data_IF_576753170781
#
_entry.id   IF_576753170781
#
_cell.length_a   1.000
_cell.length_b   1.000
_cell.length_c   1.000
_cell.angle_alpha   90.00
_cell.angle_beta   90.00
_cell.angle_gamma   90.00
#
_symmetry.space_group_name_H-M   'P 1'
#
loop_
_entity.id
_entity.type
_entity.pdbx_description
1 polymer ?
#
# COMPACT_ATOMS: atom_id res chain seq x y z
N UNK A 1 -13.67 16.39 35.33
CA UNK A 1 -12.21 16.91 34.77
C UNK A 1 -11.63 15.87 34.00
N UNK A 2 -12.11 15.07 32.82
CA UNK A 2 -11.54 14.04 31.87
C UNK A 2 -11.33 14.53 30.23
N UNK A 3 -10.91 15.39 29.30
CA UNK A 3 -11.58 15.48 28.60
C UNK A 3 -9.95 15.68 27.60
N UNK A 4 -8.90 15.33 27.79
CA UNK A 4 -7.62 15.59 27.89
C UNK A 4 -7.05 14.75 26.99
N UNK A 5 -8.09 13.28 26.46
CA UNK A 5 -7.16 12.23 25.94
C UNK A 5 -7.85 11.44 24.31
N UNK A 6 -8.85 12.92 24.24
CA UNK A 6 -9.20 12.41 22.53
C UNK A 6 -8.13 13.31 21.36
N UNK A 7 -7.22 13.92 22.08
CA UNK A 7 -6.28 14.39 21.25
C UNK A 7 -5.14 13.22 21.07
N UNK A 8 -5.10 12.24 21.41
CA UNK A 8 -4.64 11.23 20.75
C UNK A 8 -4.37 9.92 20.09
N UNK A 9 -5.37 10.50 19.04
CA UNK A 9 -6.05 9.64 17.92
C UNK A 9 -4.98 10.04 16.63
N UNK A 10 -4.65 11.37 16.32
CA UNK A 10 -3.95 12.37 15.78
C UNK A 10 -2.53 12.55 15.77
N UNK A 11 -1.66 12.29 16.70
CA UNK A 11 -0.40 13.23 17.01
C UNK A 11 1.12 11.89 17.00
N UNK A 12 1.05 10.82 16.96
CA UNK A 12 2.30 9.51 16.66
C UNK A 12 2.30 8.86 15.89
N UNK A 13 1.56 9.11 14.78
CA UNK A 13 3.17 9.55 13.77
C UNK A 13 3.26 10.13 13.03
N UNK A 14 3.68 11.10 14.04
CA UNK A 14 4.46 12.18 14.02
C UNK A 14 5.65 11.47 13.91
N UNK A 15 6.60 10.95 12.42
CA UNK A 15 7.38 11.13 11.96
C UNK A 15 8.09 12.30 10.66
N UNK A 16 8.39 13.53 11.03
CA UNK A 16 8.55 14.44 9.86
C UNK A 16 8.73 14.30 9.12
N UNK A 17 7.84 14.33 8.41
CA UNK A 17 7.54 13.82 6.60
C UNK A 17 8.51 15.36 6.38
N UNK A 18 9.89 15.66 5.89
CA UNK A 18 10.82 16.38 5.42
C UNK A 18 10.03 15.55 3.76
N UNK A 19 10.49 16.85 2.82
CA UNK A 19 10.44 16.25 1.40
C UNK A 19 11.96 15.57 1.45
N UNK A 20 11.42 14.34 0.64
CA UNK A 20 12.73 13.82 -0.28
C UNK A 20 13.07 12.14 0.09
N UNK A 21 12.45 11.67 -1.13
CA UNK A 21 12.61 9.99 -0.77
C UNK A 21 12.99 9.27 0.53
N UNK A 22 12.30 8.79 1.17
CA UNK A 22 12.65 7.74 2.21
C UNK A 22 13.51 7.15 2.52
N UNK A 23 14.45 8.15 3.12
CA UNK A 23 15.90 8.22 3.67
C UNK A 23 15.42 8.30 5.01
N UNK A 24 15.77 6.46 5.19
CA UNK A 24 15.50 5.85 6.96
C UNK A 24 14.27 5.74 7.05
N UNK A 25 13.01 5.90 7.13
CA UNK A 25 11.82 6.06 7.08
C UNK A 25 11.48 4.47 6.29
N UNK A 26 10.80 3.36 6.70
CA UNK A 26 10.83 2.24 5.97
C UNK A 26 9.53 1.98 5.24
N UNK A 27 9.44 1.93 3.73
CA UNK A 27 8.17 1.68 2.85
C UNK A 27 7.25 1.05 3.20
N UNK A 28 6.04 1.63 3.10
CA UNK A 28 4.77 0.94 3.51
C UNK A 28 5.14 -0.24 2.47
N UNK A 29 4.22 -1.30 3.09
CA UNK A 29 4.43 -2.64 2.82
C UNK A 29 3.27 -2.67 1.23
N UNK A 30 2.36 -1.77 1.02
CA UNK A 30 1.77 -1.76 -0.01
C UNK A 30 2.18 -1.29 -1.37
N UNK A 31 3.13 0.04 -1.41
CA UNK A 31 4.15 0.15 -2.06
C UNK A 31 5.21 -0.63 -2.61
N UNK A 32 5.67 -1.60 -1.16
CA UNK A 32 6.76 -2.98 -2.25
C UNK A 32 5.74 -4.09 -2.44
N UNK A 33 4.43 -4.29 -1.94
CA UNK A 33 3.57 -5.43 -2.73
C UNK A 33 3.13 -4.84 -3.98
N UNK A 34 2.81 -3.43 -4.38
CA UNK A 34 2.67 -3.38 -6.38
C UNK A 34 3.93 -2.64 -6.78
N UNK A 35 5.54 -2.89 -5.98
CA UNK A 35 6.60 -2.53 -6.70
C UNK A 35 7.06 -4.13 -7.59
N UNK A 36 6.62 -5.26 -6.24
CA UNK A 36 6.84 -6.36 -6.49
C UNK A 36 6.02 -7.32 -7.72
N UNK A 37 4.48 -6.61 -7.48
CA UNK A 37 3.76 -6.85 -8.45
C UNK A 37 3.72 -6.19 -10.05
N UNK A 38 4.44 -5.21 -10.11
CA UNK A 38 4.63 -4.48 -10.93
C UNK A 38 5.73 -5.71 -12.28
N UNK A 39 7.22 -5.68 -11.36
CA UNK A 39 8.00 -5.98 -11.85
C UNK A 39 7.32 -7.42 -12.24
N UNK A 40 7.07 -8.66 -11.68
CA UNK A 40 6.64 -9.96 -11.71
C UNK A 40 5.64 -9.31 -13.27
N UNK A 41 4.78 -8.82 -13.42
CA UNK A 41 4.24 -8.34 -14.19
C UNK A 41 4.82 -7.82 -15.55
N UNK A 42 5.99 -7.23 -15.63
CA UNK A 42 6.86 -7.15 -16.53
C UNK A 42 7.91 -8.20 -16.75
N UNK A 43 7.96 -9.01 -16.33
CA UNK A 43 8.40 -10.32 -16.69
C UNK A 43 7.69 -11.30 -17.02
N UNK A 44 6.33 -11.81 -16.35
CA UNK A 44 5.50 -12.56 -17.19
C UNK A 44 5.43 -12.15 -18.75
N UNK A 45 5.05 -10.44 -19.17
CA UNK A 45 5.31 -10.33 -20.90
C UNK A 45 6.52 -11.39 -21.19
N UNK A 46 7.61 -10.98 -20.61
CA UNK A 46 8.51 -11.91 -21.27
C UNK A 46 9.06 -13.17 -21.36
N UNK A 47 8.28 -13.63 -20.40
CA UNK A 47 8.05 -15.63 -20.43
C UNK A 47 9.31 -15.25 -19.36
N UNK A 48 9.43 -14.79 -18.28
CA UNK A 48 10.57 -15.15 -17.45
C UNK A 48 10.25 -14.77 -16.07
N UNK A 49 10.79 -15.79 -15.33
CA UNK A 49 10.65 -15.80 -13.74
C UNK A 49 11.29 -13.98 -13.14
N UNK A 50 11.32 -14.09 -11.98
CA UNK A 50 11.80 -12.79 -11.31
C UNK A 50 12.38 -13.40 -10.07
N UNK A 51 13.50 -13.49 -10.16
CA UNK A 51 14.04 -13.62 -8.53
C UNK A 51 14.63 -12.61 -7.84
N UNK A 52 14.67 -12.88 -6.17
CA UNK A 52 14.70 -11.93 -5.48
C UNK A 52 15.61 -10.89 -5.89
N UNK A 53 16.84 -11.64 -6.04
CA UNK A 53 18.36 -10.55 -6.49
C UNK A 53 17.99 -10.28 -8.09
N UNK A 54 17.17 -10.17 -9.16
CA UNK A 54 16.55 -9.22 -9.68
C UNK A 54 15.75 -8.30 -9.38
N UNK A 55 15.16 -8.39 -8.27
CA UNK A 55 14.44 -6.93 -7.70
C UNK A 55 15.05 -6.26 -7.57
N UNK A 56 15.90 -6.39 -6.05
CA UNK A 56 17.11 -5.81 -5.75
C UNK A 56 17.69 -5.27 -6.36
N UNK A 57 18.36 -5.50 -7.45
CA UNK A 57 19.19 -4.56 -8.92
C UNK A 57 18.32 -3.68 -9.00
N UNK A 58 17.28 -3.41 -9.26
CA UNK A 58 15.89 -2.88 -9.42
C UNK A 58 15.70 -2.01 -8.21
N UNK A 59 16.13 -2.02 -7.42
CA UNK A 59 15.92 -1.07 -6.10
C UNK A 59 14.76 -1.55 -5.04
N UNK A 60 14.16 -2.38 -5.13
CA UNK A 60 13.22 -3.33 -4.26
C UNK A 60 14.01 -3.98 -3.38
N UNK A 61 15.15 -3.42 -2.56
CA UNK A 61 15.43 -4.24 -1.80
C UNK A 61 14.80 -4.73 -0.61
N UNK A 62 14.16 -6.06 0.08
CA UNK A 62 13.24 -6.09 0.96
C UNK A 62 14.46 -6.94 1.80
N UNK A 63 14.46 -6.77 2.99
CA UNK A 63 14.57 -8.12 4.04
C UNK A 63 13.67 -9.12 4.32
N UNK A 64 13.87 -10.02 4.88
CA UNK A 64 13.27 -11.31 5.23
C UNK A 64 11.88 -10.92 6.01
N UNK A 65 11.78 -9.61 6.90
CA UNK A 65 10.88 -9.90 7.73
C UNK A 65 9.95 -8.96 7.06
N UNK A 66 10.25 -8.28 5.25
CA UNK A 66 9.34 -7.44 4.38
C UNK A 66 8.61 -8.63 3.85
N UNK A 67 9.81 -9.38 2.71
CA UNK A 67 9.64 -10.45 2.20
C UNK A 67 9.15 -11.26 2.13
N UNK A 68 9.36 -12.09 3.02
CA UNK A 68 8.13 -13.52 3.55
C UNK A 68 6.75 -13.58 3.59
N UNK A 69 6.38 -12.43 4.13
CA UNK A 69 4.74 -11.80 4.25
C UNK A 69 4.05 -11.15 3.30
N UNK A 70 4.97 -10.47 2.62
CA UNK A 70 4.54 -10.38 1.23
C UNK A 70 4.24 -11.28 0.45
N UNK A 71 5.52 -12.10 -0.11
CA UNK A 71 4.97 -13.24 -1.05
C UNK A 71 4.16 -14.50 -0.45
N UNK A 72 4.32 -14.34 0.83
CA UNK A 72 3.05 -15.46 1.78
C UNK A 72 1.73 -15.02 1.62
N UNK A 73 1.17 -13.64 1.49
CA UNK A 73 0.13 -13.02 0.85
C UNK A 73 -0.57 -13.24 -0.68
N UNK A 74 0.63 -13.07 -1.76
CA UNK A 74 0.84 -13.13 -2.72
C UNK A 74 0.28 -14.79 -3.37
N UNK A 75 1.04 -15.67 -3.09
CA UNK A 75 0.85 -17.03 -2.90
C UNK A 75 -0.68 -17.35 -2.39
N UNK A 76 -1.32 -16.91 -1.39
CA UNK A 76 -2.59 -17.22 -0.69
C UNK A 76 -3.48 -16.59 -1.27
N UNK A 77 -3.21 -15.31 -2.42
CA UNK A 77 -4.24 -14.79 -3.00
C UNK A 77 -4.30 -15.72 -4.76
N UNK A 78 -3.18 -16.02 -4.52
CA UNK A 78 -3.18 -17.14 -5.82
C UNK A 78 -2.49 -16.37 -6.93
N UNK A 79 -1.84 -15.00 -6.96
CA UNK A 79 -1.37 -14.14 -7.74
C UNK A 79 0.16 -14.71 -8.38
N UNK A 80 0.92 -15.65 -7.79
CA UNK A 80 2.21 -15.97 -7.73
C UNK A 80 2.56 -17.48 -6.90
N UNK A 81 3.41 -18.22 -7.91
CA UNK A 81 3.88 -19.26 -7.61
C UNK A 81 5.22 -19.39 -7.25
N UNK A 82 6.05 -19.92 -6.57
CA UNK A 82 7.73 -20.53 -6.46
C UNK A 82 7.76 -21.82 -7.61
N UNK A 83 8.72 -20.99 -8.66
CA UNK A 83 9.49 -21.99 -9.21
C UNK A 83 10.33 -23.17 -8.66
N UNK A 84 10.45 -24.01 -9.57
CA UNK A 84 11.46 -25.10 -8.32
C UNK A 84 13.01 -24.62 -8.55
N UNK A 85 13.30 -23.68 -9.24
CA UNK A 85 14.67 -22.56 -8.95
C UNK A 85 14.47 -21.70 -7.57
N UNK A 86 13.38 -21.50 -7.11
CA UNK A 86 13.30 -19.96 -6.25
C UNK A 86 12.63 -18.67 -6.89
N UNK A 87 12.48 -18.97 -8.04
CA UNK A 87 12.64 -17.51 -8.29
C UNK A 87 10.55 -18.13 -8.64
N UNK A 88 10.07 -16.52 -8.83
CA UNK A 88 8.91 -16.75 -8.63
C UNK A 88 7.88 -16.29 -10.44
N UNK A 89 6.66 -16.31 -10.40
CA UNK A 89 6.03 -16.17 -11.94
C UNK A 89 4.50 -16.02 -11.55
N UNK A 90 3.91 -15.00 -12.47
CA UNK A 90 2.55 -15.09 -11.97
C UNK A 90 1.95 -16.19 -12.59
N UNK A 91 0.86 -16.52 -11.50
CA UNK A 91 0.13 -17.25 -11.72
C UNK A 91 -1.71 -17.40 -12.23
N UNK A 92 -1.84 -15.89 -12.41
CA UNK A 92 -3.24 -14.70 -13.02
C UNK A 92 -2.93 -13.95 -13.23
N UNK A 93 -3.99 -13.67 -14.13
CA UNK A 93 -4.04 -12.42 -15.29
C UNK A 93 -4.37 -11.51 -13.88
N UNK A 94 -3.15 -10.50 -14.15
CA UNK A 94 -3.84 -9.00 -13.05
C UNK A 94 -4.79 -8.26 -13.75
N UNK A 95 -5.30 -8.76 -15.24
CA UNK A 95 -6.07 -7.88 -15.59
C UNK A 95 -7.64 -8.10 -14.89
N UNK A 96 -7.64 -9.60 -14.12
CA UNK A 96 -9.20 -9.95 -13.40
C UNK A 96 -8.98 -9.63 -12.12
N UNK A 97 -8.00 -9.08 -11.48
CA UNK A 97 -8.05 -8.41 -9.96
C UNK A 97 -7.56 -6.86 -10.01
N UNK A 98 -8.78 -6.47 -9.22
CA UNK A 98 -8.86 -4.81 -8.84
C UNK A 98 -8.29 -4.84 -7.66
N UNK A 99 -7.55 -3.20 -8.08
CA UNK A 99 -7.00 -2.70 -6.87
C UNK A 99 -7.18 -2.82 -5.11
N UNK A 100 -9.00 -2.66 -5.58
CA UNK A 100 -9.94 -2.57 -4.40
C UNK A 100 -9.79 -3.97 -3.47
N UNK A 101 -9.88 -5.05 -4.58
CA UNK A 101 -10.03 -6.27 -3.83
C UNK A 101 -8.61 -7.15 -3.22
N UNK A 102 -7.85 -6.22 -4.01
CA UNK A 102 -6.36 -6.85 -3.28
C UNK A 102 -6.04 -6.16 -2.33
N UNK A 103 -5.87 -5.08 -1.70
CA UNK A 103 -6.93 -3.84 -0.35
C UNK A 103 -7.60 -4.63 0.61
N UNK A 104 -8.60 -5.15 -0.19
CA UNK A 104 -9.82 -5.44 1.13
C UNK A 104 -9.35 -7.19 1.89
N UNK A 105 -8.08 -7.49 1.07
CA UNK A 105 -7.28 -8.85 1.69
C UNK A 105 -6.08 -8.93 2.21
N UNK A 106 -5.65 -8.07 1.76
CA UNK A 106 -4.14 -7.34 2.15
C UNK A 106 -4.21 -7.10 3.85
N UNK A 107 -2.89 -7.83 4.62
CA UNK A 107 -3.39 -7.30 5.63
C UNK A 107 -2.43 -6.35 6.47
N UNK A 108 -2.14 -5.47 5.08
CA UNK A 108 -1.44 -4.30 5.88
C UNK A 108 -2.60 -2.72 5.41
N UNK A 109 -2.60 -1.96 6.50
CA UNK A 109 -2.79 -0.52 6.25
C UNK A 109 -2.91 0.12 4.45
N UNK A 110 -3.79 0.57 4.70
CA UNK A 110 -4.03 1.84 3.37
C UNK A 110 -3.14 2.37 3.86
N UNK A 111 -1.31 3.19 3.37
CA UNK A 111 -0.78 4.37 3.73
C UNK A 111 -1.42 5.48 3.60
N UNK A 112 -1.38 6.55 4.85
CA UNK A 112 -2.06 8.34 4.80
C UNK A 112 -0.69 8.48 2.69
N UNK A 113 -1.74 9.56 2.76
CA UNK A 113 -1.19 10.17 1.62
C UNK A 113 0.06 11.30 2.16
N UNK A 114 -0.28 11.37 3.26
CA UNK A 114 1.40 12.06 3.96
C UNK A 114 1.91 11.65 4.25
N UNK A 115 2.03 10.06 4.37
CA UNK A 115 3.50 9.28 4.38
C UNK A 115 4.39 9.14 3.21
N UNK A 116 3.15 9.33 1.89
CA UNK A 116 3.61 9.39 0.41
C UNK A 116 4.87 10.20 -0.08
N UNK A 117 6.07 9.84 -0.43
CA UNK A 117 6.64 11.13 -1.18
C UNK A 117 6.14 11.35 -2.33
N UNK A 118 6.22 12.78 -2.87
CA UNK A 118 5.84 13.01 -4.10
C UNK A 118 6.33 12.04 -5.51
N UNK A 119 7.22 12.00 -4.98
CA UNK A 119 8.22 10.96 -6.45
C UNK A 119 8.52 9.86 -5.29
N UNK A 120 8.45 8.87 -5.99
CA UNK A 120 9.93 7.78 -5.87
C UNK A 120 11.40 7.96 -6.52
N UNK A 121 12.24 7.04 -5.57
CA UNK A 121 13.97 7.72 -6.48
C UNK A 121 13.45 6.87 -7.69
N UNK A 122 14.23 7.51 -8.41
CA UNK A 122 14.24 7.39 -10.13
C UNK A 122 14.92 5.67 -10.49
N UNK A 123 15.40 5.06 -9.58
CA UNK A 123 16.00 3.73 -9.39
C UNK A 123 14.42 2.50 -9.65
N UNK A 124 14.05 3.19 -8.77
CA UNK A 124 12.77 2.33 -8.78
C UNK A 124 11.51 2.89 -10.05
N UNK A 125 11.54 1.87 -10.72
CA UNK A 125 10.22 2.11 -12.22
C UNK A 125 9.17 1.57 -11.34
N UNK A 126 8.49 3.13 -11.65
CA UNK A 126 7.27 2.58 -10.79
C UNK A 126 6.23 3.61 -11.62
N UNK A 127 5.65 3.44 -12.91
CA UNK A 127 4.82 4.49 -13.44
C UNK A 127 3.62 4.11 -12.91
N UNK A 128 3.33 2.77 -12.31
CA UNK A 128 1.79 2.96 -11.70
C UNK A 128 1.90 3.83 -10.22
N UNK A 129 3.09 4.87 -9.50
CA UNK A 129 3.17 5.48 -8.81
C UNK A 129 1.96 6.71 -8.15
N UNK A 130 2.32 7.67 -9.09
CA UNK A 130 1.16 8.43 -9.46
C UNK A 130 -0.44 8.62 -9.33
N UNK A 131 -0.21 7.48 -10.35
CA UNK A 131 -2.01 6.69 -10.34
C UNK A 131 -2.14 6.66 -8.94
N UNK A 132 -1.94 5.78 -8.30
CA UNK A 132 -2.17 4.96 -6.76
C UNK A 132 -1.88 6.33 -5.80
N UNK A 133 -1.37 7.58 -6.11
CA UNK A 133 -1.13 8.72 -5.23
C UNK A 133 -2.41 9.63 -5.65
N UNK A 134 -2.36 9.43 -6.44
CA UNK A 134 -3.93 10.34 -7.12
C UNK A 134 -5.28 9.61 -6.63
N UNK A 135 -5.23 8.02 -6.80
CA UNK A 135 -6.38 7.10 -5.60
C UNK A 135 -6.45 7.69 -4.71
N UNK A 136 -5.57 7.26 -3.43
CA UNK A 136 -5.86 7.64 -2.30
C UNK A 136 -5.64 9.05 -2.08
N UNK A 137 -5.58 10.32 -2.96
CA UNK A 137 -5.95 11.40 -2.49
C UNK A 137 -7.78 11.57 -2.79
N UNK A 138 -8.17 11.10 -3.70
CA UNK A 138 -9.36 11.23 -3.83
C UNK A 138 -10.35 10.01 -2.72
N UNK A 139 -9.70 9.18 -2.42
CA UNK A 139 -10.05 8.18 -1.26
C UNK A 139 -10.25 9.27 0.16
N UNK A 140 -9.05 9.93 0.30
CA UNK A 140 -9.04 10.45 2.01
C UNK A 140 -10.44 11.63 1.72
N UNK A 141 -10.11 12.50 0.32
CA UNK A 141 -10.79 13.70 0.01
C UNK A 141 -12.72 13.23 0.20
N UNK A 142 -12.83 12.22 -0.28
CA UNK A 142 -13.98 11.35 -0.08
C UNK A 142 -14.30 11.31 1.20
N UNK A 143 -13.70 10.85 2.07
CA UNK A 143 -13.92 9.91 3.54
C UNK A 143 -13.91 11.54 4.18
N UNK A 144 -13.25 12.31 4.16
CA UNK A 144 -13.80 13.94 4.67
C UNK A 144 -15.03 14.08 4.29
N UNK A 145 -15.45 14.46 2.71
CA UNK A 145 -16.25 14.61 2.89
C UNK A 145 -17.88 13.88 3.22
N UNK A 146 -17.79 12.67 3.33
CA UNK A 146 -18.30 11.84 3.79
C UNK A 146 -18.84 11.86 5.48
N UNK A 147 -17.45 11.74 6.06
CA UNK A 147 -17.20 11.53 7.34
C UNK A 147 -16.63 12.90 8.49
N UNK A 148 -16.82 13.65 7.83
CA UNK A 148 -16.36 14.81 8.37
C UNK A 148 -17.51 15.63 9.41
N UNK A 149 -18.67 15.14 9.24
CA UNK A 149 -19.54 15.88 9.91
C UNK A 149 -19.15 15.52 11.59
N UNK A 150 -19.63 16.32 12.99
CA UNK A 150 -19.32 15.74 13.69
C UNK A 150 -20.07 14.75 14.49
N UNK A 151 -19.49 14.34 15.58
CA UNK A 151 -19.98 13.01 15.88
C UNK A 151 -21.48 13.42 16.75
N UNK A 152 -21.67 14.82 16.80
CA UNK A 152 -22.88 15.51 17.87
C UNK A 152 -24.15 15.01 16.56
N UNK A 153 -23.32 15.44 14.92
CA UNK A 153 -24.65 15.72 14.01
C UNK A 153 -25.25 14.24 13.71
N UNK A 154 -23.71 13.07 13.98
CA UNK A 154 -24.16 11.64 13.65
C UNK A 154 -24.63 10.93 14.69
N UNK A 155 -25.00 11.27 16.24
CA UNK A 155 -25.29 10.45 16.98
C UNK A 155 -26.76 11.44 17.21
N UNK A 156 -26.92 13.02 16.94
CA UNK A 156 -28.10 13.58 17.39
C UNK A 156 -29.27 13.86 16.74
N UNK A 157 -29.61 12.36 15.84
CA UNK A 157 -31.37 12.48 15.40
C UNK A 157 -32.25 10.88 15.72
N UNK A 158 -31.91 10.52 16.86
CA UNK A 158 -33.02 9.82 17.97
C UNK A 158 -33.77 10.38 18.51
N UNK A 159 -33.88 11.47 19.04
CA UNK A 159 -34.36 12.38 19.70
C UNK A 159 -35.60 12.67 19.43
N UNK A 160 -36.17 13.30 18.40
CA UNK A 160 -37.71 13.95 17.65
C UNK A 160 -38.57 12.35 17.19
N UNK A 161 -39.17 11.49 17.71
CA UNK A 161 -39.92 11.06 17.05
C UNK A 161 -41.06 10.61 18.07
N UNK A 162 -40.99 11.43 18.92
CA UNK A 162 -42.40 10.99 20.14
C UNK A 162 -43.33 12.92 20.01
#
# INVERSE_FOLDING_TARGET
MAWLIVLFGAELVCHLGAPGCWRGVARPPLVNLLGVLAQLYAHQQSGRALSRAALARQGWVLDEDEWAPLIEFLERERLVTATRGGDWVLCRDLSQVSLQQLLERSPWPLPALTSLPESLPGKLCAPWYPRLRHALQVLEQARAEQLGASLADWLGEQALAG
#
